data_IF_268358384603
#
_entry.id   IF_268358384603
#
_cell.length_a   1.000
_cell.length_b   1.000
_cell.length_c   1.000
_cell.angle_alpha   90.00
_cell.angle_beta   90.00
_cell.angle_gamma   90.00
#
_symmetry.space_group_name_H-M   'P 1'
#
loop_
_entity.id
_entity.type
_entity.pdbx_description
1 polymer ?
#
# COMPACT_ATOMS: atom_id res chain seq x y z
N UNK A 1 15.53 56.91 16.90
CA UNK A 1 14.54 56.74 15.63
C UNK A 1 14.98 55.29 14.79
N UNK A 2 16.48 55.19 14.58
CA UNK A 2 16.85 53.77 13.83
C UNK A 2 16.99 52.72 15.22
N UNK A 3 16.92 52.90 16.17
CA UNK A 3 16.77 51.77 17.60
C UNK A 3 15.18 51.30 17.32
N UNK A 4 14.46 52.37 17.26
CA UNK A 4 12.89 51.93 17.17
C UNK A 4 12.69 51.41 16.00
N UNK A 5 13.16 51.50 14.72
CA UNK A 5 12.70 51.07 12.99
C UNK A 5 13.56 49.49 13.66
N UNK A 6 14.37 49.40 13.61
CA UNK A 6 15.29 48.12 14.30
C UNK A 6 13.98 47.04 14.40
N UNK A 7 13.42 47.54 16.01
CA UNK A 7 12.92 46.41 16.71
C UNK A 7 11.64 46.11 16.02
N UNK A 8 11.17 47.13 15.41
CA UNK A 8 9.54 47.05 14.58
C UNK A 8 10.19 46.18 13.28
N UNK A 9 10.99 46.29 12.97
CA UNK A 9 11.26 45.01 11.66
C UNK A 9 11.65 43.52 12.23
N UNK A 10 12.27 43.68 13.26
CA UNK A 10 12.49 42.23 13.34
C UNK A 10 11.20 41.80 13.77
N UNK A 11 10.75 42.72 14.77
CA UNK A 11 9.14 41.67 15.14
C UNK A 11 8.20 41.48 14.24
N UNK A 12 8.22 42.21 12.64
CA UNK A 12 7.40 42.12 11.62
C UNK A 12 7.81 40.84 10.99
N UNK A 13 9.31 40.61 10.80
CA UNK A 13 10.01 39.73 10.56
C UNK A 13 10.15 38.71 10.85
N UNK A 14 10.09 38.38 12.20
CA UNK A 14 9.30 37.20 13.49
C UNK A 14 8.32 36.28 12.99
N UNK A 15 7.14 37.91 12.86
CA UNK A 15 6.07 37.43 12.55
C UNK A 15 5.42 36.37 11.44
N UNK A 16 6.15 37.08 10.07
CA UNK A 16 5.96 36.69 8.95
C UNK A 16 6.79 35.05 8.48
N UNK A 17 8.09 35.31 9.31
CA UNK A 17 8.20 33.94 9.76
C UNK A 17 7.62 32.87 9.99
N UNK A 18 7.16 32.82 11.12
CA UNK A 18 6.16 32.36 12.05
C UNK A 18 4.87 31.87 11.41
N UNK A 19 4.09 32.62 10.27
CA UNK A 19 3.31 32.58 9.61
C UNK A 19 3.48 31.73 8.57
N UNK A 20 4.93 32.40 7.93
CA UNK A 20 5.08 30.61 6.46
C UNK A 20 5.06 30.02 6.96
N UNK A 21 6.01 29.35 8.41
CA UNK A 21 6.11 28.25 9.00
C UNK A 21 5.10 27.42 8.92
N UNK A 22 4.24 27.84 9.91
CA UNK A 22 2.86 27.41 10.00
C UNK A 22 2.04 26.97 8.21
N UNK A 23 2.20 27.55 7.80
CA UNK A 23 1.52 27.17 6.39
C UNK A 23 2.22 26.21 5.50
N UNK A 24 3.60 25.97 5.49
CA UNK A 24 4.34 25.13 5.63
C UNK A 24 4.05 23.78 5.97
N UNK A 25 4.04 24.11 7.46
CA UNK A 25 3.69 22.65 8.38
C UNK A 25 1.69 22.73 7.83
N UNK A 26 1.45 22.82 7.96
CA UNK A 26 -0.33 22.88 7.09
C UNK A 26 -0.36 22.22 5.69
N UNK A 27 0.31 22.82 4.67
CA UNK A 27 0.87 22.33 3.30
C UNK A 27 1.23 20.83 3.55
N UNK A 28 1.99 20.79 4.13
CA UNK A 28 3.12 19.14 4.60
C UNK A 28 1.96 18.54 4.90
N UNK A 29 1.47 18.57 6.16
CA UNK A 29 0.20 17.45 7.03
C UNK A 29 -0.64 17.38 5.63
N UNK A 30 -1.45 18.20 5.21
CA UNK A 30 -2.27 17.84 4.34
C UNK A 30 -2.27 17.11 3.15
N UNK A 31 -1.06 17.53 3.13
CA UNK A 31 -0.22 16.49 1.61
C UNK A 31 -0.49 15.08 2.08
N UNK A 32 0.70 14.67 3.51
CA UNK A 32 0.53 13.75 4.36
C UNK A 32 -0.84 13.11 4.06
N UNK A 33 -1.55 13.56 4.64
CA UNK A 33 -3.32 13.32 4.89
C UNK A 33 -3.88 12.72 3.62
N UNK A 34 -3.80 13.62 2.41
CA UNK A 34 -4.00 13.06 1.41
C UNK A 34 -3.38 11.88 0.56
N UNK A 35 -2.22 11.48 0.59
CA UNK A 35 -1.06 10.22 0.47
C UNK A 35 -2.04 9.43 1.51
N UNK A 36 -2.27 9.25 2.76
CA UNK A 36 -2.87 8.64 3.56
C UNK A 36 -3.83 7.81 3.06
N UNK A 37 -4.65 8.45 2.17
CA UNK A 37 -6.12 7.97 1.86
C UNK A 37 -7.36 7.92 2.36
N UNK A 38 -7.01 9.85 2.62
CA UNK A 38 -8.31 10.34 3.44
C UNK A 38 -9.77 9.67 3.11
N UNK A 39 -9.74 9.54 1.72
CA UNK A 39 -11.11 9.04 0.82
C UNK A 39 -10.94 7.48 0.50
N UNK A 40 -10.48 6.77 1.58
CA UNK A 40 -10.23 5.09 0.93
C UNK A 40 -11.28 4.38 2.13
N UNK A 41 -12.58 3.64 2.07
CA UNK A 41 -12.87 2.89 2.86
C UNK A 41 -12.28 0.94 3.06
N UNK A 42 -12.01 0.88 4.40
CA UNK A 42 -11.50 -0.36 4.46
C UNK A 42 -13.01 -1.50 4.98
N UNK A 43 -13.21 -2.29 4.09
CA UNK A 43 -14.12 -3.35 4.65
C UNK A 43 -12.93 -4.22 4.94
N UNK A 44 -13.02 -4.65 6.96
CA UNK A 44 -12.18 -5.92 6.74
C UNK A 44 -12.52 -6.93 8.21
N UNK A 45 -12.68 -8.03 8.34
CA UNK A 45 -13.09 -8.76 9.49
C UNK A 45 -12.34 -7.96 10.75
N UNK A 46 -13.12 -7.97 11.73
CA UNK A 46 -11.87 -7.30 12.80
C UNK A 46 -11.09 -8.39 13.60
N UNK A 47 -9.80 -8.19 13.75
CA UNK A 47 -8.71 -9.11 14.19
C UNK A 47 -9.21 -9.23 15.51
N UNK A 48 -9.59 -10.78 16.05
CA UNK A 48 -9.61 -10.94 17.72
C UNK A 48 -7.80 -10.80 17.69
N UNK A 49 -7.85 -9.24 18.35
CA UNK A 49 -6.72 -9.20 19.19
C UNK A 49 -6.47 -10.10 20.00
N UNK A 50 -5.30 -10.68 20.34
CA UNK A 50 -4.62 -11.85 21.77
C UNK A 50 -4.60 -11.10 23.02
N UNK A 51 -4.84 -9.60 23.23
CA UNK A 51 -5.24 -8.74 24.06
C UNK A 51 -5.70 -9.45 25.39
N UNK A 52 -4.55 -9.68 26.29
CA UNK A 52 -5.07 -10.02 27.42
C UNK A 52 -5.71 -9.01 28.45
N UNK A 53 -6.99 -8.98 27.93
CA UNK A 53 -8.14 -8.04 28.97
C UNK A 53 -9.09 -9.48 29.70
N UNK A 54 -8.85 -10.00 31.09
CA UNK A 54 -9.37 -10.71 31.49
C UNK A 54 -10.75 -10.15 31.56
N UNK A 55 -11.72 -11.08 31.03
CA UNK A 55 -13.42 -11.22 31.38
C UNK A 55 -14.21 -10.69 30.21
N UNK A 56 -13.27 -10.58 29.19
CA UNK A 56 -14.32 -10.17 27.97
C UNK A 56 -14.60 -11.20 27.20
N UNK A 57 -15.77 -11.49 26.34
CA UNK A 57 -16.33 -12.69 25.94
C UNK A 57 -15.67 -12.37 24.69
N UNK A 58 -14.90 -13.21 23.77
CA UNK A 58 -14.21 -12.90 22.99
C UNK A 58 -15.28 -13.37 21.38
N UNK A 59 -15.86 -12.00 20.99
CA UNK A 59 -16.65 -12.27 19.94
C UNK A 59 -15.93 -12.90 18.72
N UNK A 60 -16.05 -13.80 18.04
CA UNK A 60 -15.68 -14.66 16.41
C UNK A 60 -16.06 -13.61 15.62
N UNK A 61 -15.63 -12.80 15.26
CA UNK A 61 -15.93 -12.29 13.73
C UNK A 61 -16.03 -12.76 12.57
N UNK A 62 -16.61 -12.96 11.77
CA UNK A 62 -16.77 -13.72 10.59
C UNK A 62 -15.47 -13.58 9.68
N UNK A 63 -15.06 -14.43 8.90
CA UNK A 63 -13.67 -13.64 8.03
C UNK A 63 -14.54 -13.44 6.81
N UNK A 64 -13.97 -12.36 5.66
CA UNK A 64 -14.27 -11.89 4.47
C UNK A 64 -13.86 -12.84 3.69
N UNK A 65 -14.43 -14.11 2.86
CA UNK A 65 -13.90 -15.48 2.12
C UNK A 65 -13.95 -13.89 0.53
N UNK A 66 -13.00 -14.91 -0.56
CA UNK A 66 -12.77 -14.35 -1.84
C UNK A 66 -13.89 -14.37 -2.37
N UNK A 67 -14.92 -15.26 -2.31
CA UNK A 67 -16.40 -15.16 -3.27
C UNK A 67 -17.07 -14.07 -2.40
N UNK A 68 -17.13 -13.69 -1.36
CA UNK A 68 -18.12 -13.14 -0.87
C UNK A 68 -17.76 -11.50 -0.97
N UNK A 69 -16.39 -11.35 -1.14
CA UNK A 69 -16.02 -10.14 -1.26
C UNK A 69 -15.80 -10.28 -2.95
N UNK A 70 -15.86 -10.79 -3.90
CA UNK A 70 -16.15 -10.92 -5.06
C UNK A 70 -17.94 -10.17 -5.63
N UNK A 71 -18.75 -11.16 -4.93
CA UNK A 71 -19.76 -10.66 -4.99
C UNK A 71 -20.26 -9.53 -4.38
N UNK A 72 -19.61 -9.15 -3.47
CA UNK A 72 -19.73 -7.62 -2.96
C UNK A 72 -19.47 -6.38 -4.07
N UNK A 73 -18.63 -6.86 -4.91
CA UNK A 73 -17.78 -6.20 -5.73
C UNK A 73 -18.97 -5.70 -7.15
N UNK A 74 -19.15 -6.99 -7.47
CA UNK A 74 -20.35 -7.26 -8.51
C UNK A 74 -22.00 -6.90 -8.28
N UNK A 75 -21.92 -6.71 -7.14
CA UNK A 75 -23.50 -5.40 -6.58
C UNK A 75 -23.23 -4.29 -6.25
N UNK A 76 -21.73 -3.96 -6.16
CA UNK A 76 -21.42 -2.67 -5.67
C UNK A 76 -22.01 -1.55 -6.89
N UNK A 77 -22.70 -0.76 -6.20
CA UNK A 77 -23.10 0.51 -6.90
C UNK A 77 -23.13 1.93 -6.83
N UNK A 78 -22.15 1.65 -5.67
CA UNK A 78 -21.97 3.47 -4.64
C UNK A 78 -20.48 4.04 -5.52
N UNK A 79 -20.35 4.96 -4.74
CA UNK A 79 -19.58 6.07 -5.47
C UNK A 79 -18.01 5.49 -5.20
N UNK A 80 -17.24 5.51 -6.15
CA UNK A 80 -15.81 5.19 -5.86
C UNK A 80 -15.44 3.49 -6.73
N UNK A 81 -14.15 3.36 -6.77
CA UNK A 81 -13.56 2.40 -7.19
C UNK A 81 -13.06 1.35 -6.17
N UNK A 82 -13.85 -0.42 -6.19
CA UNK A 82 -13.59 -1.17 -5.08
C UNK A 82 -13.03 -2.05 -5.80
N UNK A 83 -11.58 -2.64 -4.86
CA UNK A 83 -10.65 -3.74 -4.58
C UNK A 83 -10.63 -4.52 -3.87
N UNK A 84 -10.45 -5.67 -4.18
CA UNK A 84 -9.68 -6.69 -3.06
C UNK A 84 -8.74 -6.75 -3.06
N UNK A 85 -8.68 -7.26 -1.95
CA UNK A 85 -6.64 -7.75 -1.21
C UNK A 85 -6.34 -8.33 -0.40
N UNK A 86 -5.65 -8.99 -0.37
CA UNK A 86 -5.25 -9.66 1.17
C UNK A 86 -3.91 -10.22 1.45
N UNK A 87 -3.09 -10.54 2.00
CA UNK A 87 -1.80 -10.06 2.74
C UNK A 87 -1.34 -11.89 2.87
N UNK A 88 -0.78 -12.08 2.06
CA UNK A 88 -0.34 -13.74 1.67
C UNK A 88 0.78 -14.08 2.71
N UNK A 89 2.01 -12.99 3.52
CA UNK A 89 2.91 -13.55 3.82
C UNK A 89 2.87 -12.24 4.50
N UNK A 90 3.80 -12.30 5.60
CA UNK A 90 4.86 -11.07 6.00
C UNK A 90 6.36 -11.45 6.34
N UNK A 91 6.47 -12.33 5.96
CA UNK A 91 7.73 -12.90 6.35
C UNK A 91 8.50 -13.94 4.98
N UNK A 92 8.06 -13.46 3.97
CA UNK A 92 9.06 -14.26 2.53
C UNK A 92 10.69 -13.29 2.34
N UNK A 93 11.24 -14.30 1.65
CA UNK A 93 12.42 -14.67 1.02
C UNK A 93 12.43 -14.53 0.03
N UNK A 94 12.82 -13.57 -0.73
CA UNK A 94 12.84 -13.51 -2.09
C UNK A 94 14.41 -13.96 -2.46
N UNK A 95 14.70 -14.18 -3.94
CA UNK A 95 15.96 -14.59 -4.14
C UNK A 95 16.26 -14.01 -5.83
N UNK A 96 17.24 -13.23 -6.04
CA UNK A 96 17.48 -13.01 -7.65
C UNK A 96 19.02 -14.08 -8.15
N UNK A 97 18.95 -14.41 -9.00
CA UNK A 97 20.76 -14.68 -8.82
C UNK A 97 21.56 -15.26 -7.69
N UNK A 98 22.44 -14.88 -6.92
CA UNK A 98 23.04 -14.98 -5.66
C UNK A 98 22.66 -14.13 -4.90
N UNK A 99 21.57 -13.30 -5.28
CA UNK A 99 21.27 -12.36 -4.42
C UNK A 99 20.01 -13.02 -3.43
N UNK A 100 20.13 -12.93 -2.22
CA UNK A 100 19.13 -12.88 -1.62
C UNK A 100 18.36 -11.95 -0.22
N UNK A 101 17.18 -12.00 -0.06
CA UNK A 101 16.58 -10.55 0.78
C UNK A 101 16.47 -11.56 2.25
N UNK A 102 16.37 -10.56 3.37
CA UNK A 102 15.69 -10.68 4.50
C UNK A 102 14.33 -11.90 4.73
N UNK A 103 14.00 -12.58 5.65
CA UNK A 103 13.34 -13.25 5.68
C UNK A 103 12.04 -12.65 5.97
N UNK A 104 11.94 -11.17 6.11
CA UNK A 104 10.94 -10.15 6.40
C UNK A 104 10.37 -8.97 5.44
N UNK A 105 10.20 -9.88 3.91
CA UNK A 105 9.86 -9.40 2.77
C UNK A 105 8.38 -9.52 3.36
N UNK A 106 7.21 -8.74 2.61
CA UNK A 106 5.83 -9.05 2.84
C UNK A 106 5.02 -9.02 1.63
N UNK A 107 4.41 -10.05 1.03
CA UNK A 107 3.85 -10.46 0.27
C UNK A 107 2.09 -9.97 0.36
N UNK A 108 2.21 -8.83 -0.64
CA UNK A 108 0.61 -8.52 -0.38
C UNK A 108 -0.01 -9.11 -1.92
N UNK A 109 -1.21 -9.36 -2.08
CA UNK A 109 -1.99 -9.57 -3.07
C UNK A 109 -3.35 -8.77 -3.88
N UNK A 110 -3.63 -8.60 -4.71
CA UNK A 110 -4.37 -7.42 -4.79
C UNK A 110 -5.09 -8.05 -6.57
N UNK A 111 -6.29 -7.49 -6.49
CA UNK A 111 -7.20 -7.12 -8.15
C UNK A 111 -6.03 -6.33 -8.73
N UNK A 112 -6.50 -5.71 -10.13
CA UNK A 112 -6.11 -4.93 -10.85
C UNK A 112 -6.11 -3.44 -10.50
N UNK A 113 -7.14 -3.20 -9.85
CA UNK A 113 -7.65 -1.79 -9.03
C UNK A 113 -6.75 -2.03 -7.82
N UNK A 114 -5.68 -2.81 -7.80
CA UNK A 114 -5.00 -2.31 -5.59
C UNK A 114 -4.24 -1.32 -6.00
N UNK A 115 -3.90 -1.25 -7.16
CA UNK A 115 -2.43 0.13 -6.68
C UNK A 115 -3.01 1.13 -7.03
N UNK A 116 -4.13 1.76 -8.06
CA UNK A 116 -4.86 2.88 -7.42
C UNK A 116 -5.73 2.75 -6.15
N UNK A 117 -6.20 2.13 -5.57
CA UNK A 117 -7.53 1.83 -4.06
C UNK A 117 -6.05 2.02 -2.72
N UNK A 118 -5.13 1.51 -3.03
CA UNK A 118 -4.54 1.27 -1.97
C UNK A 118 -3.03 2.84 -2.60
N UNK A 119 -3.13 3.82 -3.29
CA UNK A 119 -2.20 5.13 -3.89
C UNK A 119 -0.41 4.38 -4.12
N UNK A 120 -0.60 3.26 -4.50
CA UNK A 120 0.72 2.53 -4.86
C UNK A 120 1.01 3.32 -6.00
N UNK A 121 1.99 4.06 -5.87
CA UNK A 121 2.78 4.97 -7.35
C UNK A 121 3.99 3.95 -8.08
N UNK A 122 3.62 3.46 -9.19
CA UNK A 122 4.72 2.52 -10.22
C UNK A 122 5.58 3.54 -10.96
N UNK A 123 6.61 3.41 -10.37
CA UNK A 123 7.90 4.49 -11.47
C UNK A 123 8.69 4.16 -11.96
N UNK A 124 8.74 2.41 -12.30
CA UNK A 124 9.13 2.02 -13.49
C UNK A 124 8.32 0.34 -13.96
N UNK A 125 8.23 0.46 -15.23
CA UNK A 125 7.28 -0.73 -15.43
C UNK A 125 5.73 -0.51 -15.53
N UNK A 126 4.86 -1.15 -15.56
CA UNK A 126 3.58 -0.87 -15.66
C UNK A 126 2.70 -2.23 -14.24
N UNK A 127 1.58 -1.75 -13.97
CA UNK A 127 0.72 -2.65 -13.69
C UNK A 127 0.40 -4.12 -13.69
N UNK A 128 -0.39 -5.05 -13.41
CA UNK A 128 -0.94 -6.37 -13.86
C UNK A 128 -1.99 -5.21 -14.34
N UNK A 129 -2.35 -6.14 -15.95
CA UNK A 129 -3.65 -6.18 -16.41
C UNK A 129 -4.88 -7.00 -15.84
N UNK A 130 -5.97 -6.91 -15.95
CA UNK A 130 -6.93 -7.75 -15.33
C UNK A 130 -7.30 -8.92 -15.81
N UNK A 131 -6.63 -9.46 -17.31
CA UNK A 131 -6.86 -10.72 -17.84
C UNK A 131 -5.31 -11.44 -17.29
N UNK A 132 -4.06 -11.02 -16.74
CA UNK A 132 -3.10 -11.31 -16.00
C UNK A 132 -3.62 -11.75 -14.59
N UNK A 133 -4.43 -10.49 -14.15
CA UNK A 133 -5.14 -11.16 -12.26
C UNK A 133 -5.93 -12.59 -12.58
N UNK A 134 -6.94 -12.39 -13.61
CA UNK A 134 -8.20 -13.42 -14.18
C UNK A 134 -7.43 -14.56 -14.24
N UNK A 135 -6.43 -14.51 -14.81
CA UNK A 135 -5.68 -15.80 -15.42
C UNK A 135 -4.55 -15.99 -13.82
N UNK A 136 -4.63 -15.17 -13.20
CA UNK A 136 -3.87 -16.02 -11.76
C UNK A 136 -1.85 -16.29 -12.92
N UNK A 137 -1.33 -15.13 -13.19
CA UNK A 137 -0.33 -15.12 -13.97
C UNK A 137 0.51 -14.66 -12.87
N UNK A 138 1.66 -15.60 -13.02
CA UNK A 138 3.07 -15.20 -12.22
C UNK A 138 3.83 -14.33 -12.34
N UNK A 139 3.38 -13.01 -11.95
CA UNK A 139 3.93 -11.53 -12.40
C UNK A 139 4.09 -10.84 -11.20
N UNK A 140 4.47 -10.20 -10.88
CA UNK A 140 4.95 -9.19 -9.59
C UNK A 140 5.28 -7.40 -10.00
N UNK A 141 5.26 -6.79 -8.93
CA UNK A 141 5.35 -5.45 -8.71
C UNK A 141 5.91 -5.44 -7.35
N UNK A 142 7.80 -4.93 -7.53
CA UNK A 142 8.59 -4.79 -6.25
C UNK A 142 8.66 -3.75 -5.94
N UNK A 143 8.81 -3.17 -4.40
CA UNK A 143 8.90 -1.99 -4.05
C UNK A 143 10.80 -1.83 -4.04
N UNK A 144 10.59 -0.50 -3.85
CA UNK A 144 12.36 -0.17 -4.01
C UNK A 144 13.15 -0.84 -3.34
N UNK A 145 12.78 -0.78 -2.20
CA UNK A 145 14.11 -1.50 -1.16
C UNK A 145 14.67 -3.09 -2.10
N UNK A 146 13.68 -3.94 -2.30
CA UNK A 146 13.48 -5.08 -3.12
C UNK A 146 14.17 -4.64 -4.23
N UNK A 147 13.93 -3.83 -5.07
CA UNK A 147 15.02 -3.56 -6.02
C UNK A 147 16.63 -3.50 -5.95
N UNK A 148 16.62 -2.48 -4.69
CA UNK A 148 18.06 -2.15 -4.66
C UNK A 148 18.57 -3.36 -4.00
N UNK A 149 17.97 -3.91 -3.04
CA UNK A 149 18.54 -5.53 -2.40
C UNK A 149 19.16 -6.63 -3.23
N UNK A 150 18.47 -6.67 -4.63
CA UNK A 150 18.37 -7.91 -5.25
C UNK A 150 18.93 -7.89 -6.29
N UNK A 151 18.94 -6.21 -7.01
CA UNK A 151 19.42 -5.36 -8.51
C UNK A 151 20.56 -4.50 -8.18
N UNK A 152 21.54 -5.46 -7.96
CA UNK A 152 22.89 -4.47 -8.04
C UNK A 152 23.39 -3.78 -9.51
N UNK A 153 24.07 -2.83 -8.57
CA UNK A 153 24.71 -2.54 -10.22
C UNK A 153 24.00 -1.51 -11.51
N UNK A 154 22.50 -1.10 -10.33
CA UNK A 154 21.69 -0.25 -11.23
C UNK A 154 21.11 -1.16 -12.60
N UNK A 155 21.12 -2.38 -12.11
CA UNK A 155 20.78 -3.77 -13.34
C UNK A 155 18.85 -3.26 -13.11
N UNK A 156 18.73 -3.42 -14.01
CA UNK A 156 16.89 -2.78 -14.56
C UNK A 156 16.17 -4.15 -13.97
N UNK A 157 15.21 -4.71 -13.39
CA UNK A 157 15.00 -5.94 -12.56
C UNK A 157 13.38 -6.39 -14.00
N UNK A 158 13.07 -5.24 -14.90
CA UNK A 158 11.68 -5.25 -15.59
C UNK A 158 12.09 -6.22 -16.49
N UNK A 159 11.00 -7.49 -16.68
CA UNK A 159 11.43 -8.75 -17.36
C UNK A 159 12.08 -9.83 -16.41
N UNK A 160 12.83 -9.44 -15.77
CA UNK A 160 13.51 -10.65 -14.64
C UNK A 160 12.89 -11.36 -13.91
N UNK A 161 12.99 -12.56 -13.85
CA UNK A 161 12.30 -13.68 -12.50
C UNK A 161 12.59 -13.74 -11.42
N UNK A 162 12.08 -13.25 -10.07
CA UNK A 162 12.58 -13.55 -8.96
C UNK A 162 12.04 -14.74 -8.47
N UNK A 163 12.62 -15.36 -7.30
CA UNK A 163 11.99 -16.90 -7.05
C UNK A 163 11.18 -16.37 -5.28
N UNK A 164 10.20 -16.66 -5.64
CA UNK A 164 9.25 -16.43 -3.52
C UNK A 164 8.91 -17.71 -3.30
N UNK A 165 9.25 -18.28 -1.79
CA UNK A 165 8.33 -19.59 -1.83
C UNK A 165 8.65 -20.58 -3.12
N UNK A 166 9.46 -20.75 -3.38
CA UNK A 166 9.58 -21.55 -4.49
C UNK A 166 9.27 -21.61 -5.80
N UNK A 167 8.70 -20.54 -6.18
CA UNK A 167 8.19 -19.60 -7.11
C UNK A 167 8.53 -19.00 -7.71
N UNK A 168 8.96 -18.63 -9.23
CA UNK A 168 9.67 -17.67 -10.06
C UNK A 168 8.33 -16.87 -10.41
N UNK A 169 8.45 -15.43 -10.27
CA UNK A 169 7.26 -14.52 -10.58
C UNK A 169 8.92 -13.47 -11.84
N UNK A 170 7.49 -13.30 -12.70
CA UNK A 170 8.38 -12.04 -13.78
C UNK A 170 8.00 -10.62 -13.27
N UNK A 171 8.82 -10.10 -12.59
CA UNK A 171 9.18 -8.56 -12.60
C UNK A 171 8.56 -7.68 -13.97
N UNK A 172 7.45 -7.03 -13.18
CA UNK A 172 6.82 -6.20 -14.40
C UNK A 172 6.54 -4.75 -14.19
N UNK A 173 7.03 -4.22 -12.61
CA UNK A 173 6.97 -2.66 -12.28
C UNK A 173 7.99 -2.89 -11.04
N UNK A 174 8.19 -1.63 -10.52
CA UNK A 174 9.19 -1.05 -9.51
C UNK A 174 7.67 0.09 -8.86
N UNK A 175 7.61 0.05 -7.72
CA UNK A 175 6.69 0.78 -6.80
C UNK A 175 7.88 2.36 -6.34
N UNK A 176 7.10 2.98 -6.41
CA UNK A 176 8.01 4.56 -6.24
C UNK A 176 8.60 4.58 -4.51
N UNK A 177 9.24 4.91 -3.90
CA UNK A 177 9.74 4.87 -2.61
C UNK A 177 8.86 5.56 -1.79
N UNK A 178 8.12 5.17 -0.79
CA UNK A 178 6.96 5.70 0.14
C UNK A 178 7.80 6.36 1.31
N UNK A 179 8.88 5.62 1.97
CA UNK A 179 9.45 5.89 2.87
C UNK A 179 9.03 4.74 4.24
N UNK A 180 9.45 4.56 5.26
CA UNK A 180 9.36 3.72 6.19
C UNK A 180 8.53 4.19 7.04
N UNK A 181 7.58 5.14 6.97
CA UNK A 181 6.66 5.91 7.87
C UNK A 181 4.98 5.10 7.18
N UNK A 182 5.17 4.89 6.31
CA UNK A 182 3.91 4.28 5.41
C UNK A 182 3.64 2.51 5.54
N UNK A 183 3.33 2.52 6.68
CA UNK A 183 2.73 1.30 7.12
C UNK A 183 3.52 0.30 7.23
N UNK A 184 3.10 -1.06 7.58
CA UNK A 184 3.73 -2.45 7.35
C UNK A 184 4.21 -3.02 6.25
N UNK A 185 5.63 -3.19 5.84
CA UNK A 185 6.19 -3.06 4.68
C UNK A 185 6.85 -2.19 4.57
N UNK A 186 6.00 -0.78 4.11
CA UNK A 186 6.78 0.24 3.24
C UNK A 186 7.15 -0.02 1.43
N UNK A 187 8.74 -0.18 1.78
CA UNK A 187 9.40 -0.29 0.64
C UNK A 187 10.17 -1.72 0.37
N UNK A 188 9.21 -2.62 1.50
CA UNK A 188 10.10 -3.79 1.70
C UNK A 188 9.20 -5.02 1.18
N UNK A 189 8.57 -4.77 0.27
CA UNK A 189 6.89 -5.49 -0.39
C UNK A 189 6.72 -6.03 -1.54
N UNK A 190 6.39 -7.07 -1.89
CA UNK A 190 6.09 -7.45 -3.51
C UNK A 190 4.32 -7.56 -3.20
N UNK A 191 4.02 -7.25 -4.74
CA UNK A 191 2.63 -7.19 -4.71
C UNK A 191 2.41 -8.57 -6.16
N UNK A 192 1.40 -9.30 -5.96
CA UNK A 192 1.39 -10.18 -7.24
C UNK A 192 -0.40 -10.47 -7.14
N UNK A 193 -0.44 -10.84 -8.69
CA UNK A 193 -2.32 -10.46 -9.01
C UNK A 193 -3.26 -11.88 -7.35
N UNK A 194 -4.10 -11.39 -7.23
CA UNK A 194 -4.81 -12.13 -6.33
C UNK A 194 -5.27 -13.56 -6.85
N UNK A 195 -5.25 -13.74 -8.05
CA UNK A 195 -5.56 -15.39 -8.26
C UNK A 195 -4.05 -15.72 -8.38
N UNK A 196 -3.66 -15.79 -8.91
CA UNK A 196 -1.92 -16.48 -8.60
C UNK A 196 -1.55 -16.47 -6.88
N UNK A 197 -2.01 -15.69 -5.79
CA UNK A 197 -2.31 -15.92 -4.63
C UNK A 197 -2.66 -17.00 -3.81
N UNK A 198 -4.13 -17.10 -4.92
CA UNK A 198 -5.31 -18.57 -4.24
C UNK A 198 -4.82 -19.80 -5.06
N UNK A 199 -4.04 -19.74 -6.30
CA UNK A 199 -3.03 -20.49 -6.78
C UNK A 199 -2.00 -21.66 -5.70
N UNK A 200 -1.32 -20.42 -5.47
CA UNK A 200 -0.09 -20.29 -4.27
C UNK A 200 -0.73 -21.04 -3.37
N UNK A 201 -1.32 -20.30 -2.50
CA UNK A 201 -2.27 -20.60 -0.99
C UNK A 201 -3.64 -19.82 -0.85
N UNK A 202 -4.73 -20.84 -0.87
CA UNK A 202 -5.87 -20.28 -0.11
C UNK A 202 -5.85 -19.76 1.13
N UNK A 203 -5.82 -18.32 0.63
CA UNK A 203 -5.66 -17.75 2.10
C UNK A 203 -7.39 -17.35 2.48
N UNK A 204 -7.65 -17.05 4.03
CA UNK A 204 -9.01 -17.46 4.07
C UNK A 204 -9.40 -15.75 4.54
N UNK A 205 -8.71 -15.10 4.33
CA UNK A 205 -8.86 -13.40 4.98
C UNK A 205 -8.84 -12.58 3.83
N UNK A 206 -9.96 -11.62 3.28
CA UNK A 206 -9.68 -11.01 2.26
C UNK A 206 -10.44 -9.72 2.89
N UNK A 207 -9.86 -8.49 2.26
CA UNK A 207 -10.08 -6.90 2.17
C UNK A 207 -10.58 -6.42 1.36
N UNK A 208 -11.62 -5.71 1.46
CA UNK A 208 -12.04 -4.45 0.61
C UNK A 208 -12.07 -3.59 0.69
N UNK A 209 -11.25 -2.89 -0.24
CA UNK A 209 -10.65 -1.24 -0.57
C UNK A 209 -11.50 -0.43 -1.27
N UNK A 210 -12.62 0.60 -0.76
CA UNK A 210 -12.95 1.38 -1.44
C UNK A 210 -12.48 2.67 -1.46
N UNK A 211 -12.15 3.10 -2.79
CA UNK A 211 -11.78 4.68 -3.09
C UNK A 211 -12.84 5.37 -3.35
N UNK A 212 -12.76 6.62 -3.11
CA UNK A 212 -13.92 7.78 -3.52
C UNK A 212 -12.89 8.53 -4.16
N UNK A 213 -13.33 9.15 -5.24
CA UNK A 213 -12.54 10.26 -5.85
C UNK A 213 -13.21 11.58 -5.17
N UNK A 214 -14.34 11.78 -4.37
CA UNK A 214 -14.51 13.24 -4.05
C UNK A 214 -15.29 12.84 -2.20
N UNK A 215 -14.67 14.01 -1.31
CA UNK A 215 -15.40 13.68 -0.45
C UNK A 215 -16.29 14.07 0.23
N UNK A 216 -17.77 14.93 -0.65
CA UNK A 216 -18.74 14.94 -0.98
C UNK A 216 -19.85 14.03 -1.33
N UNK A 217 -19.16 13.15 -1.44
CA UNK A 217 -20.05 12.17 -2.45
C UNK A 217 -20.34 10.95 -1.12
N UNK A 218 -19.43 10.89 0.31
CA UNK A 218 -20.15 10.19 1.17
C UNK A 218 -21.39 10.54 2.24
N UNK A 219 -21.95 11.71 2.03
CA UNK A 219 -23.25 11.82 2.94
C UNK A 219 -24.31 11.23 2.46
N UNK A 220 -24.47 10.44 1.11
CA UNK A 220 -25.78 9.83 1.01
C UNK A 220 -25.85 7.96 1.04
#
# INVERSE_FOLDING_TARGET
MLLTAAIISIGIASLVGILTSIDGIKKSVSDSFSELGSNAYYIRSLRNDRGKESGVVKKNYPIIKYREAKEFISRYNGAGTPSISTRVTPIAELKYKSEITNPNVVVDAGDHNYMNTNQKVILVGRNFTQTENENGNFVTIIGSRIKSTLFKNNEDPINKFISARGNKFKVIGVLDEQGSSFGPGGDNLIIIPIETSRKLKPTSRYEITILVNNSEQIKN
#
